data_IF_476099156124
#
_entry.id   IF_476099156124
#
_cell.length_a   1.000
_cell.length_b   1.000
_cell.length_c   1.000
_cell.angle_alpha   90.00
_cell.angle_beta   90.00
_cell.angle_gamma   90.00
#
_symmetry.space_group_name_H-M   'P 1'
#
loop_
_entity.id
_entity.type
_entity.pdbx_description
1 polymer ?
#
# COMPACT_ATOMS: atom_id res chain seq x y z
N UNK A 1 -6.84 -8.00 2.53
CA UNK A 1 -7.78 -6.86 3.07
C UNK A 1 -7.96 -5.69 1.92
N UNK A 2 -9.23 -5.36 2.09
CA UNK A 2 -9.81 -4.69 1.09
C UNK A 2 -9.28 -3.29 1.65
N UNK A 3 -9.23 -1.82 0.41
CA UNK A 3 -8.95 -0.65 0.53
C UNK A 3 -9.70 -0.02 1.92
N UNK A 4 -10.95 -0.42 1.59
CA UNK A 4 -12.68 0.24 2.48
C UNK A 4 -12.17 -0.23 3.74
N UNK A 5 -12.35 -1.77 4.31
CA UNK A 5 -11.89 -2.03 5.34
C UNK A 5 -10.41 -1.46 5.84
N UNK A 6 -9.93 -1.17 5.26
CA UNK A 6 -7.90 -0.91 5.60
C UNK A 6 -8.44 0.71 6.18
N UNK A 7 -9.18 1.71 5.47
CA UNK A 7 -9.49 2.87 5.84
C UNK A 7 -10.81 2.65 6.87
N UNK A 8 -11.53 1.84 7.21
CA UNK A 8 -12.42 1.67 8.68
C UNK A 8 -11.68 1.77 9.60
N UNK A 9 -10.57 0.46 9.66
CA UNK A 9 -10.18 0.23 10.82
C UNK A 9 -9.31 1.30 11.55
N UNK A 10 -8.59 2.13 10.00
CA UNK A 10 -7.49 3.19 10.34
C UNK A 10 -8.53 4.14 11.07
N UNK A 11 -9.63 4.95 10.61
CA UNK A 11 -10.53 5.70 11.32
C UNK A 11 -11.27 5.56 12.85
N UNK A 12 -11.03 3.94 12.67
CA UNK A 12 -11.27 3.79 14.24
C UNK A 12 -10.44 3.60 15.01
N UNK A 13 -8.79 2.92 14.87
CA UNK A 13 -7.34 2.98 15.59
C UNK A 13 -6.74 4.57 15.65
N UNK A 14 -7.51 5.62 14.75
CA UNK A 14 -6.93 6.72 15.39
C UNK A 14 -7.63 7.77 16.09
N UNK A 15 -8.56 7.65 16.62
CA UNK A 15 -9.55 8.40 17.50
C UNK A 15 -9.46 8.14 18.28
N UNK A 16 -8.72 9.30 18.83
CA UNK A 16 -7.91 9.78 20.12
C UNK A 16 -9.64 9.75 21.20
N UNK A 17 -9.99 9.30 22.08
CA UNK A 17 -10.99 9.44 23.15
C UNK A 17 -10.60 10.45 24.13
N UNK A 18 -10.96 11.81 24.16
CA UNK A 18 -10.57 12.71 25.21
C UNK A 18 -11.41 12.81 26.56
N UNK A 19 -12.35 11.60 26.95
CA UNK A 19 -12.41 11.19 27.84
C UNK A 19 -11.83 10.47 28.52
N UNK A 20 -11.17 9.52 28.19
CA UNK A 20 -10.29 8.39 28.82
C UNK A 20 -8.37 8.39 28.35
N UNK A 21 -8.09 9.17 28.47
CA UNK A 21 -6.69 10.15 27.90
C UNK A 21 -5.73 8.67 28.20
N UNK A 22 -5.75 8.21 29.88
CA UNK A 22 -4.77 7.64 30.13
C UNK A 22 -4.99 6.09 29.64
N UNK A 23 -6.48 5.22 29.60
CA UNK A 23 -6.50 4.17 28.77
C UNK A 23 -6.08 4.27 27.35
N UNK A 24 -6.61 5.20 26.37
CA UNK A 24 -5.85 5.44 25.07
C UNK A 24 -4.17 5.57 24.94
N UNK A 25 -3.60 6.11 25.80
CA UNK A 25 -2.16 5.99 25.89
C UNK A 25 -1.51 4.66 26.22
N UNK A 26 -2.23 3.82 26.89
CA UNK A 26 -1.56 2.77 27.28
C UNK A 26 -1.85 1.20 25.84
N UNK A 27 -3.14 1.84 25.14
CA UNK A 27 -3.21 1.07 24.27
C UNK A 27 -2.09 1.55 22.39
N UNK A 28 -1.44 2.77 22.92
CA UNK A 28 -0.78 3.08 21.31
C UNK A 28 0.44 2.07 21.28
N UNK A 29 1.10 1.49 22.33
CA UNK A 29 2.13 0.48 21.58
C UNK A 29 1.80 -0.85 20.64
N UNK A 30 0.26 -1.22 21.54
CA UNK A 30 -0.26 -1.94 20.99
C UNK A 30 -0.94 -1.84 19.59
N UNK A 31 -1.71 -1.11 18.89
CA UNK A 31 -1.71 -0.24 18.12
C UNK A 31 -0.43 -0.33 16.79
N UNK A 32 0.66 0.38 17.48
CA UNK A 32 1.83 0.31 16.78
C UNK A 32 2.00 -0.48 16.21
N UNK A 33 2.66 -1.73 17.38
CA UNK A 33 2.77 -3.62 17.02
C UNK A 33 1.90 -3.74 16.15
N UNK A 34 0.19 -3.99 16.02
CA UNK A 34 -0.51 -4.07 14.88
C UNK A 34 0.01 -3.83 13.55
N UNK A 35 0.21 -2.23 13.43
CA UNK A 35 0.23 -1.80 12.30
C UNK A 35 1.73 -1.85 11.97
N UNK A 36 2.33 -1.98 12.19
CA UNK A 36 4.14 -2.26 11.89
C UNK A 36 3.72 -4.20 11.63
N UNK A 37 2.95 -5.20 12.16
CA UNK A 37 3.00 -6.09 11.22
C UNK A 37 2.14 -6.17 10.38
N UNK A 38 0.98 -5.54 10.39
CA UNK A 38 0.11 -5.59 9.09
C UNK A 38 0.97 -4.76 7.51
N UNK A 39 1.58 -3.67 7.97
CA UNK A 39 2.37 -3.43 6.46
C UNK A 39 3.72 -4.77 6.98
N UNK A 40 4.19 -5.17 7.55
CA UNK A 40 5.26 -5.97 6.36
C UNK A 40 4.57 -7.17 5.75
N UNK A 41 3.35 -7.72 6.13
CA UNK A 41 2.43 -9.06 5.29
C UNK A 41 2.07 -7.83 4.15
N UNK A 42 1.75 -6.83 3.94
CA UNK A 42 1.14 -6.00 3.19
C UNK A 42 2.32 -6.00 1.94
N UNK A 43 3.39 -5.33 2.79
CA UNK A 43 4.89 -4.93 1.72
C UNK A 43 5.25 -6.79 1.12
N UNK A 44 5.00 -8.45 1.96
CA UNK A 44 5.46 -9.18 1.15
C UNK A 44 4.00 -9.29 0.07
N UNK A 45 2.72 -8.88 0.14
CA UNK A 45 1.85 -9.09 -1.01
C UNK A 45 2.69 -8.42 -1.92
N UNK A 46 2.90 -6.86 -1.78
CA UNK A 46 3.38 -6.20 -2.81
C UNK A 46 4.34 -6.64 -3.43
N UNK A 47 5.87 -7.38 -2.87
CA UNK A 47 7.03 -8.16 -2.96
C UNK A 47 6.58 -9.15 -4.21
N UNK A 48 5.71 -9.76 -3.55
CA UNK A 48 5.54 -11.14 -4.13
C UNK A 48 4.51 -10.29 -5.91
N UNK A 49 3.44 -9.36 -5.81
CA UNK A 49 2.93 -8.77 -7.07
C UNK A 49 3.52 -8.64 -8.19
N UNK A 50 4.79 -7.84 -7.44
CA UNK A 50 5.79 -6.88 -8.35
C UNK A 50 6.73 -8.16 -9.58
N UNK A 51 6.95 -9.03 -8.30
CA UNK A 51 7.96 -10.31 -8.77
C UNK A 51 6.77 -11.18 -10.36
N UNK A 52 5.38 -11.45 -9.78
CA UNK A 52 4.57 -11.49 -11.12
C UNK A 52 4.48 -10.90 -12.28
N UNK A 53 4.36 -10.04 -12.19
CA UNK A 53 4.30 -8.38 -12.84
C UNK A 53 5.77 -8.61 -13.75
N UNK A 54 6.98 -9.01 -13.21
CA UNK A 54 8.16 -9.26 -14.28
C UNK A 54 8.63 -10.18 -15.04
N UNK A 55 7.15 -11.04 -14.29
CA UNK A 55 7.35 -12.44 -15.19
C UNK A 55 6.76 -12.19 -16.48
N UNK A 56 5.37 -11.71 -16.17
CA UNK A 56 4.46 -11.59 -16.94
C UNK A 56 5.00 -10.66 -18.24
N UNK A 57 5.80 -9.49 -17.89
CA UNK A 57 6.34 -8.26 -18.94
C UNK A 57 7.20 -9.11 -19.66
N UNK A 58 7.80 -10.07 -19.09
CA UNK A 58 8.74 -11.26 -19.83
C UNK A 58 8.04 -11.94 -21.34
N UNK A 59 7.61 -12.25 -20.12
CA UNK A 59 6.28 -13.08 -21.59
C UNK A 59 5.92 -12.65 -22.48
N UNK A 60 5.19 -11.23 -22.38
CA UNK A 60 4.10 -10.31 -23.22
C UNK A 60 5.85 -9.68 -24.18
N UNK A 61 6.87 -9.46 -23.49
CA UNK A 61 7.76 -8.97 -24.35
C UNK A 61 8.59 -9.78 -25.66
N UNK A 62 8.39 -11.61 -25.08
CA UNK A 62 8.45 -12.52 -25.92
C UNK A 62 7.29 -12.86 -26.93
N UNK A 63 6.15 -12.41 -26.88
CA UNK A 63 5.24 -12.77 -27.45
C UNK A 63 4.86 -11.14 -28.75
N UNK A 64 5.31 -10.15 -28.23
CA UNK A 64 5.65 -8.82 -29.26
C UNK A 64 6.67 -8.86 -30.01
N UNK A 65 7.82 -10.03 -29.10
CA UNK A 65 9.13 -9.12 -29.87
C UNK A 65 9.26 -10.94 -31.10
N UNK A 66 8.02 -11.78 -31.15
CA UNK A 66 8.21 -13.05 -32.27
C UNK A 66 8.91 -14.07 -31.86
N UNK A 67 8.86 -14.04 -30.01
CA UNK A 67 9.72 -15.01 -29.46
C UNK A 67 8.99 -16.15 -28.79
N UNK A 68 7.79 -15.75 -28.62
CA UNK A 68 6.71 -16.66 -28.04
C UNK A 68 6.57 -18.01 -28.60
N UNK A 69 5.81 -18.68 -27.69
CA UNK A 69 5.64 -20.39 -28.63
C UNK A 69 4.84 -20.11 -29.37
N UNK A 70 4.69 -20.79 -30.86
CA UNK A 70 3.99 -20.85 -31.74
C UNK A 70 2.12 -20.96 -31.61
N UNK A 71 2.24 -21.36 -30.03
CA UNK A 71 0.72 -21.99 -29.56
C UNK A 71 -0.06 -20.34 -29.09
N UNK A 72 0.71 -19.54 -28.66
CA UNK A 72 0.23 -18.67 -28.16
C UNK A 72 -0.36 -17.29 -29.43
N UNK A 73 0.29 -17.72 -30.49
CA UNK A 73 -0.06 -16.85 -32.04
C UNK A 73 -1.01 -17.42 -32.22
N UNK A 74 -1.26 -18.76 -32.56
CA UNK A 74 -2.25 -19.32 -32.65
C UNK A 74 -3.87 -19.10 -31.78
N UNK A 75 -3.81 -18.91 -30.51
CA UNK A 75 -5.13 -18.42 -29.41
C UNK A 75 -5.05 -16.79 -29.83
N UNK A 76 -4.02 -16.31 -30.14
CA UNK A 76 -3.70 -14.41 -30.36
C UNK A 76 -3.29 -14.12 -31.44
N UNK A 77 -3.63 -14.04 -32.75
CA UNK A 77 -2.87 -13.53 -33.95
C UNK A 77 -2.42 -12.31 -33.21
N UNK A 78 -1.30 -12.19 -33.79
CA UNK A 78 -0.21 -10.69 -33.68
C UNK A 78 0.16 -10.75 -34.78
N UNK A 79 0.08 -9.95 -36.41
CA UNK A 79 0.94 -10.19 -37.37
C UNK A 79 1.46 -9.11 -37.89
N UNK A 80 1.81 -8.03 -36.22
CA UNK A 80 2.42 -6.74 -36.84
C UNK A 80 3.85 -6.91 -36.06
N UNK A 81 4.61 -6.36 -36.83
CA UNK A 81 6.44 -6.75 -36.35
C UNK A 81 6.83 -5.59 -35.69
N UNK A 82 6.98 -5.55 -34.55
CA UNK A 82 7.08 -4.63 -33.58
C UNK A 82 8.69 -4.61 -33.59
N UNK A 83 8.78 -3.60 -33.67
CA UNK A 83 10.33 -2.82 -33.85
C UNK A 83 10.74 -2.90 -32.49
N UNK A 84 12.13 -2.36 -32.20
CA UNK A 84 12.30 -2.71 -30.60
C UNK A 84 11.94 -1.52 -29.60
N UNK A 85 12.32 -0.32 -30.54
CA UNK A 85 11.98 1.34 -30.28
C UNK A 85 10.45 1.20 -29.63
N UNK A 86 9.67 0.58 -30.45
CA UNK A 86 8.39 0.68 -30.42
C UNK A 86 7.57 -0.38 -29.20
N UNK A 87 8.38 -0.90 -28.94
CA UNK A 87 8.40 -2.47 -28.05
C UNK A 87 7.78 -1.72 -26.55
N UNK A 88 8.19 -0.74 -25.65
CA UNK A 88 7.85 0.18 -24.90
C UNK A 88 6.15 0.44 -24.84
N UNK A 89 5.81 1.11 -25.70
CA UNK A 89 4.65 1.24 -26.68
C UNK A 89 3.57 0.46 -26.39
N UNK A 90 3.75 -0.69 -27.01
CA UNK A 90 3.30 -2.19 -26.91
C UNK A 90 3.10 -2.73 -25.30
N UNK A 91 3.87 -2.79 -24.88
CA UNK A 91 3.76 -3.77 -23.48
C UNK A 91 3.21 -2.08 -22.52
N UNK A 92 3.26 -1.55 -22.52
CA UNK A 92 2.65 0.11 -21.98
C UNK A 92 1.09 -0.20 -22.32
N UNK A 93 0.82 -0.79 -23.77
CA UNK A 93 -0.38 -0.52 -23.85
C UNK A 93 -1.37 -1.90 -23.47
N UNK A 94 -0.48 -2.93 -23.13
CA UNK A 94 -1.02 -4.22 -23.13
C UNK A 94 -2.00 -4.55 -22.05
N UNK A 95 -3.54 -4.61 -21.97
CA UNK A 95 -4.17 -4.81 -20.71
C UNK A 95 -3.63 -5.35 -19.62
N UNK A 96 -2.81 -6.41 -19.91
CA UNK A 96 -3.42 -7.74 -18.97
C UNK A 96 -2.01 -7.05 -17.95
N UNK A 97 -0.72 -6.49 -18.84
CA UNK A 97 0.29 -5.87 -17.89
C UNK A 97 -0.85 -4.68 -17.30
N UNK A 98 -1.06 -3.54 -17.88
CA UNK A 98 -2.15 -3.00 -16.87
C UNK A 98 -3.11 -3.22 -15.78
N UNK A 99 -3.73 -4.64 -16.23
CA UNK A 99 -4.01 -4.94 -14.89
C UNK A 99 -3.25 -5.32 -13.73
N UNK A 100 -2.07 -5.88 -14.40
CA UNK A 100 -1.25 -6.34 -13.29
C UNK A 100 -0.67 -4.72 -12.15
N UNK A 101 -0.43 -3.94 -13.40
CA UNK A 101 0.25 -2.31 -12.93
C UNK A 101 -0.28 -2.01 -11.55
N UNK A 102 -1.66 -2.04 -11.89
CA UNK A 102 -3.15 -1.05 -11.30
C UNK A 102 -3.09 -1.98 -10.18
N UNK A 103 -2.89 -3.43 -9.81
CA UNK A 103 -2.82 -3.99 -8.87
C UNK A 103 -1.20 -3.80 -7.51
N UNK A 104 -0.50 -3.21 -8.33
CA UNK A 104 0.72 -3.36 -7.72
C UNK A 104 0.36 -1.86 -7.14
N UNK A 105 0.04 -0.80 -8.11
CA UNK A 105 -0.49 0.63 -7.23
C UNK A 105 -1.34 0.59 -6.33
N UNK A 106 -2.14 -0.28 -6.22
CA UNK A 106 -3.38 -0.47 -5.20
C UNK A 106 -2.79 -1.11 -4.07
N UNK A 107 -2.06 -2.00 -4.41
CA UNK A 107 -1.43 -2.70 -3.17
C UNK A 107 -0.11 -1.72 -2.47
N UNK A 108 0.37 -0.95 -3.27
CA UNK A 108 1.57 0.33 -3.04
C UNK A 108 0.57 1.93 -1.59
N UNK A 109 -0.54 1.67 -2.31
CA UNK A 109 -1.54 2.47 -1.81
C UNK A 109 -1.57 2.14 -0.17
N UNK A 110 -2.28 0.82 -0.07
CA UNK A 110 -2.81 0.18 1.24
C UNK A 110 -1.62 0.41 1.64
N UNK A 111 -0.17 0.10 1.80
CA UNK A 111 1.37 -0.02 2.68
C UNK A 111 1.59 1.06 2.73
N UNK A 112 1.13 2.51 1.95
CA UNK A 112 1.67 3.76 2.47
C UNK A 112 0.87 4.48 2.98
N UNK A 113 -0.65 3.65 3.40
CA UNK A 113 -1.91 4.17 4.19
C UNK A 113 -1.40 3.98 5.66
N UNK A 114 -1.25 2.68 6.05
CA UNK A 114 -0.66 1.46 6.78
C UNK A 114 0.84 2.38 7.77
N UNK A 115 1.91 3.31 6.67
CA UNK A 115 2.70 3.91 7.29
C UNK A 115 2.18 4.81 8.02
N UNK A 116 2.13 5.70 7.13
CA UNK A 116 0.87 7.20 7.71
C UNK A 116 0.06 6.84 8.87
N UNK A 117 -0.98 5.72 8.82
CA UNK A 117 -1.64 5.41 10.14
C UNK A 117 -0.43 4.85 10.75
N UNK A 118 0.54 4.31 11.03
CA UNK A 118 1.40 3.84 11.97
C UNK A 118 2.34 5.04 12.73
N UNK A 119 2.90 6.21 12.22
CA UNK A 119 3.27 7.40 12.46
C UNK A 119 2.24 7.96 12.93
N UNK A 120 0.72 8.07 12.84
CA UNK A 120 -0.36 8.84 13.68
C UNK A 120 -0.45 8.38 15.26
N UNK A 121 -0.21 7.30 15.26
CA UNK A 121 -0.50 6.34 16.28
C UNK A 121 1.15 6.57 16.97
N UNK A 122 1.90 6.77 16.72
CA UNK A 122 3.29 7.02 17.32
C UNK A 122 3.22 8.35 17.88
N UNK A 123 2.99 9.39 16.70
CA UNK A 123 2.62 10.77 17.04
C UNK A 123 1.86 10.82 18.42
N UNK A 124 0.61 10.44 18.62
CA UNK A 124 -0.34 10.25 19.13
C UNK A 124 -0.27 10.56 20.95
N UNK A 125 1.01 9.96 21.32
CA UNK A 125 1.69 10.01 22.88
C UNK A 125 2.12 11.59 22.70
N UNK A 126 2.46 12.09 22.35
CA UNK A 126 3.38 13.34 22.19
C UNK A 126 1.59 14.67 21.88
N UNK A 127 0.82 13.79 21.31
CA UNK A 127 -0.70 15.19 21.08
C UNK A 127 -1.43 14.77 22.28
N UNK A 128 -1.48 13.92 23.44
CA UNK A 128 -1.99 13.42 24.49
C UNK A 128 -1.10 14.28 25.48
N UNK A 129 0.12 14.07 25.17
CA UNK A 129 0.86 14.63 26.53
C UNK A 129 0.83 16.22 26.82
N UNK A 130 0.62 16.92 24.95
CA UNK A 130 0.56 18.59 25.27
C UNK A 130 -0.66 18.97 25.49
N UNK A 131 -1.53 18.23 25.02
CA UNK A 131 -3.19 18.45 25.87
C UNK A 131 -3.31 18.14 26.92
N UNK A 132 -2.82 17.28 27.85
CA UNK A 132 -2.59 17.39 29.02
C UNK A 132 -1.91 18.76 30.04
N UNK A 133 -0.77 19.02 29.35
CA UNK A 133 0.05 19.95 29.68
C UNK A 133 -0.95 21.59 29.47
N UNK A 134 -1.90 21.56 27.80
CA UNK A 134 -2.72 22.92 28.15
C UNK A 134 -3.29 22.96 29.10
N UNK A 135 -4.32 21.42 29.38
CA UNK A 135 -5.44 21.25 30.43
C UNK A 135 -4.99 22.14 31.92
N UNK A 136 -3.19 21.69 31.96
CA UNK A 136 -3.11 22.02 33.43
C UNK A 136 -2.25 23.47 33.61
N UNK A 137 -2.10 23.93 32.24
CA UNK A 137 -1.95 25.33 32.45
C UNK A 137 -2.82 25.97 32.39
N UNK A 138 -4.43 25.79 31.43
CA UNK A 138 -5.64 26.55 31.92
C UNK A 138 -5.76 26.04 33.75
N UNK A 139 -5.39 25.15 34.17
CA UNK A 139 -5.95 25.01 35.79
C UNK A 139 -4.93 25.81 36.31
N UNK A 140 -4.21 26.73 35.87
CA UNK A 140 -3.36 27.76 37.02
C UNK A 140 -2.12 26.84 37.61
N UNK A 141 -1.86 25.40 36.80
CA UNK A 141 -0.83 24.30 37.52
C UNK A 141 0.63 24.62 36.60
N UNK A 142 1.20 25.86 36.90
CA UNK A 142 2.47 26.15 36.24
C UNK A 142 3.87 25.42 36.79
N UNK A 143 3.42 24.15 36.88
CA UNK A 143 4.90 23.53 37.19
C UNK A 143 5.36 22.28 36.44
#
# INVERSE_FOLDING_TARGET
MNMKDLKEMCQIDTKIDTTDLDGYSTTIPELANKYHQLRHDEKNVLRFIQSQYKILKLQKWKYYSGKADPSEYEEKPFDLKVLKNDMDLFLDGDEELLLAKNKIEEQEDKVKLIEETARLIQNASFNISNAIKWKKFLAGDLT
#
